data_IF_650542921841
#
_entry.id   IF_650542921841
#
_cell.length_a   1.000
_cell.length_b   1.000
_cell.length_c   1.000
_cell.angle_alpha   90.00
_cell.angle_beta   90.00
_cell.angle_gamma   90.00
#
_symmetry.space_group_name_H-M   'P 1'
#
loop_
_entity.id
_entity.type
_entity.pdbx_description
1 polymer ?
#
# COMPACT_ATOMS: atom_id res chain seq x y z
N UNK A 1 -21.08 14.84 -17.88
CA UNK A 1 -20.52 14.67 -16.25
C UNK A 1 -19.16 14.37 -16.26
N UNK A 2 -19.06 15.24 -15.32
CA UNK A 2 -17.17 15.32 -14.78
C UNK A 2 -17.10 14.62 -13.69
N UNK A 3 -15.87 13.53 -13.99
CA UNK A 3 -15.53 12.41 -12.73
C UNK A 3 -14.51 12.86 -12.42
N UNK A 4 -14.11 13.06 -10.78
CA UNK A 4 -12.72 12.67 -10.04
C UNK A 4 -12.33 11.86 -9.58
N UNK A 5 -11.50 11.19 -9.63
CA UNK A 5 -10.72 9.65 -9.28
C UNK A 5 -9.71 10.37 -8.16
N UNK A 6 -9.86 9.84 -7.15
CA UNK A 6 -8.84 9.52 -5.99
C UNK A 6 -7.99 8.55 -6.20
N UNK A 7 -6.90 8.25 -6.02
CA UNK A 7 -6.47 6.96 -5.69
C UNK A 7 -5.51 6.98 -4.67
N UNK A 8 -5.19 6.08 -3.75
CA UNK A 8 -4.54 5.90 -3.05
C UNK A 8 -3.40 4.72 -3.12
N UNK A 9 -1.78 5.03 -2.73
CA UNK A 9 -0.42 4.60 -3.27
C UNK A 9 0.29 4.52 -1.65
N UNK A 10 0.40 3.22 -1.51
CA UNK A 10 1.16 3.03 -0.35
C UNK A 10 2.73 2.93 -1.11
N UNK A 11 3.71 3.48 -0.46
CA UNK A 11 5.15 2.98 -1.20
C UNK A 11 5.65 2.44 -0.10
N UNK A 12 6.48 1.23 -0.33
CA UNK A 12 7.25 0.52 0.65
C UNK A 12 8.45 0.28 0.07
N UNK A 13 9.63 -0.45 0.65
CA UNK A 13 10.61 -1.52 0.10
C UNK A 13 10.68 -2.60 1.56
N UNK A 14 10.42 -3.46 0.29
CA UNK A 14 10.70 -5.01 1.40
C UNK A 14 12.30 -4.91 1.34
N UNK A 15 12.16 -5.84 2.81
CA UNK A 15 13.74 -6.22 3.64
C UNK A 15 13.35 -7.77 4.00
N UNK A 16 14.57 -8.32 3.72
CA UNK A 16 14.96 -9.85 3.68
C UNK A 16 14.75 -9.80 5.48
N UNK A 17 14.40 -10.85 5.92
CA UNK A 17 13.90 -11.42 7.00
C UNK A 17 15.44 -12.38 7.40
N UNK A 18 16.22 -11.95 8.24
CA UNK A 18 17.72 -12.81 8.33
C UNK A 18 17.68 -13.85 8.74
N UNK A 19 16.58 -14.68 9.83
CA UNK A 19 15.95 -15.72 10.31
C UNK A 19 16.26 -17.16 9.64
N UNK A 20 16.51 -17.11 7.93
CA UNK A 20 17.02 -18.04 7.38
C UNK A 20 15.69 -18.50 6.78
N UNK A 21 14.69 -18.15 6.74
CA UNK A 21 13.37 -17.47 5.64
C UNK A 21 13.60 -17.27 4.80
N UNK A 22 13.24 -17.85 3.61
CA UNK A 22 13.64 -16.85 2.04
C UNK A 22 12.44 -15.87 2.36
N UNK A 23 11.90 -15.48 2.92
CA UNK A 23 10.68 -14.26 3.10
C UNK A 23 11.38 -12.89 3.47
N UNK A 24 10.45 -12.08 2.47
CA UNK A 24 10.71 -10.65 2.36
C UNK A 24 9.38 -9.81 3.35
N UNK A 25 9.74 -8.94 4.00
CA UNK A 25 8.74 -8.23 4.67
C UNK A 25 8.79 -7.27 4.21
N UNK A 26 7.82 -6.30 3.67
CA UNK A 26 7.58 -4.69 3.51
C UNK A 26 6.50 -4.08 4.86
N UNK A 27 6.86 -3.41 5.35
CA UNK A 27 6.25 -2.16 5.94
C UNK A 27 6.08 -0.66 5.67
N UNK A 28 4.80 -0.65 5.30
CA UNK A 28 4.91 1.52 4.69
C UNK A 28 3.78 2.04 5.76
N UNK A 29 3.55 3.27 6.04
CA UNK A 29 2.91 3.86 6.61
C UNK A 29 2.42 4.86 5.32
N UNK A 30 1.00 5.79 5.71
CA UNK A 30 0.57 6.47 4.79
C UNK A 30 -0.46 7.39 6.05
N UNK A 31 0.17 8.77 5.22
CA UNK A 31 -0.52 9.62 7.06
C UNK A 31 -2.11 9.76 6.52
N UNK A 32 -3.11 10.41 7.64
CA UNK A 32 -3.98 10.61 7.26
C UNK A 32 -4.50 11.98 6.46
N UNK A 33 -4.82 11.98 5.70
CA UNK A 33 -5.00 13.23 4.88
C UNK A 33 -6.83 13.81 4.74
N UNK A 34 -6.40 14.72 4.22
CA UNK A 34 -7.77 15.56 3.90
C UNK A 34 -7.79 15.89 2.30
N UNK A 35 -8.64 15.57 1.41
CA UNK A 35 -8.52 15.81 0.01
C UNK A 35 -9.59 17.19 0.05
N UNK A 36 -9.36 18.64 0.04
CA UNK A 36 -10.38 19.68 -1.01
C UNK A 36 -10.03 19.74 -1.95
N UNK A 37 -11.16 19.70 -3.12
CA UNK A 37 -11.34 19.90 -4.51
C UNK A 37 -12.46 20.94 -4.42
N UNK A 38 -12.18 22.56 -5.09
CA UNK A 38 -12.90 23.61 -5.39
C UNK A 38 -12.97 23.67 -7.00
N UNK A 39 -14.00 23.87 -7.02
CA UNK A 39 -14.45 23.89 -8.98
C UNK A 39 -15.01 25.45 -9.29
N UNK A 40 -14.16 26.52 -9.72
CA UNK A 40 -14.78 27.41 -10.28
C UNK A 40 -15.12 28.13 -11.36
N UNK A 41 -14.54 29.10 -11.64
CA UNK A 41 -14.99 29.98 -13.33
C UNK A 41 -13.11 29.73 -13.89
N UNK A 42 -12.58 29.89 -12.63
CA UNK A 42 -11.12 30.11 -13.60
C UNK A 42 -10.46 28.75 -13.39
N UNK A 43 -10.98 27.75 -12.90
CA UNK A 43 -10.54 25.91 -13.10
C UNK A 43 -11.31 25.19 -11.80
N UNK A 44 -10.21 24.07 -11.65
CA UNK A 44 -10.27 23.47 -10.57
C UNK A 44 -9.34 23.30 -9.47
N UNK A 45 -9.07 23.77 -8.51
CA UNK A 45 -8.20 23.89 -7.13
C UNK A 45 -8.33 22.17 -6.97
N UNK A 46 -7.22 21.60 -6.43
CA UNK A 46 -6.98 20.49 -5.58
C UNK A 46 -6.23 20.61 -4.74
N UNK A 47 -6.12 20.49 -3.28
CA UNK A 47 -5.22 20.19 -2.31
C UNK A 47 -5.34 19.19 -1.17
N UNK A 48 -4.22 18.37 -0.50
CA UNK A 48 -3.76 17.40 -0.18
C UNK A 48 -3.17 18.26 0.93
N UNK A 49 -3.62 17.87 2.55
CA UNK A 49 -3.32 18.01 3.55
C UNK A 49 -3.53 17.26 4.58
N UNK A 50 -2.27 16.74 5.01
CA UNK A 50 -1.84 16.05 6.45
C UNK A 50 -2.62 16.93 7.40
N UNK A 51 -3.94 15.60 8.19
CA UNK A 51 -4.40 16.02 9.16
C UNK A 51 -4.19 15.35 10.67
N UNK A 52 -4.62 15.59 11.85
CA UNK A 52 -4.82 14.78 12.48
C UNK A 52 -5.21 13.23 12.87
N UNK A 53 -4.59 12.20 12.87
CA UNK A 53 -5.69 11.18 12.56
C UNK A 53 -4.87 9.67 12.43
N UNK A 54 -5.43 8.32 12.46
CA UNK A 54 -5.20 7.19 12.41
C UNK A 54 -4.05 7.42 11.33
N UNK A 55 -2.89 6.42 10.99
CA UNK A 55 -2.06 6.26 9.89
C UNK A 55 -2.74 5.16 9.21
N UNK A 56 -2.99 4.88 7.94
CA UNK A 56 -3.07 3.24 7.62
C UNK A 56 -1.33 2.90 7.26
N UNK A 57 -1.49 1.21 7.46
CA UNK A 57 -0.22 1.07 7.65
C UNK A 57 -0.83 -0.37 6.83
N UNK A 58 0.53 -0.71 5.61
CA UNK A 58 0.70 -2.00 5.00
C UNK A 58 1.49 -2.53 5.91
N UNK A 59 1.50 -3.98 5.98
CA UNK A 59 2.05 -5.04 6.36
C UNK A 59 1.84 -6.32 4.87
N UNK A 60 3.34 -6.52 4.48
CA UNK A 60 3.25 -7.37 3.67
C UNK A 60 4.63 -8.66 3.71
N UNK A 61 4.40 -9.92 3.54
CA UNK A 61 4.94 -11.16 3.42
C UNK A 61 4.93 -11.38 2.48
N UNK A 62 6.35 -11.63 1.45
CA UNK A 62 6.36 -11.68 0.08
C UNK A 62 7.45 -13.55 0.05
N UNK A 63 6.89 -14.68 -0.31
CA UNK A 63 8.05 -15.35 -0.97
C UNK A 63 8.10 -15.88 -2.65
N UNK A 64 8.95 -16.80 -2.82
CA UNK A 64 9.36 -17.26 -4.24
C UNK A 64 8.50 -18.38 -3.81
N UNK A 65 7.50 -18.65 -5.19
CA UNK A 65 6.49 -19.53 -5.02
C UNK A 65 7.14 -21.18 -5.10
N UNK A 66 8.81 -21.27 -5.54
CA UNK A 66 9.27 -22.63 -5.47
C UNK A 66 10.31 -22.48 -4.06
N UNK A 67 10.37 -21.81 -3.02
CA UNK A 67 11.13 -21.71 -2.18
C UNK A 67 12.51 -21.21 -2.21
N UNK A 68 12.53 -20.72 -3.12
CA UNK A 68 14.29 -20.10 -3.81
C UNK A 68 14.24 -18.35 -3.69
N UNK A 69 15.32 -18.00 -4.55
CA UNK A 69 15.32 -16.74 -4.19
C UNK A 69 14.43 -15.88 -5.09
N UNK A 70 13.79 -14.85 -4.55
CA UNK A 70 12.75 -14.00 -5.83
C UNK A 70 13.78 -13.46 -6.73
N UNK A 71 12.97 -13.12 -7.52
CA UNK A 71 13.85 -12.78 -9.22
C UNK A 71 12.71 -12.37 -9.94
N UNK A 72 13.40 -11.73 -11.46
CA UNK A 72 12.45 -11.50 -12.53
C UNK A 72 11.97 -12.94 -13.49
N UNK A 73 10.46 -13.05 -13.54
CA UNK A 73 9.92 -14.06 -14.12
C UNK A 73 9.26 -14.88 -13.19
N UNK A 74 9.77 -15.28 -11.71
CA UNK A 74 9.36 -16.17 -11.10
C UNK A 74 8.43 -15.73 -9.97
N UNK A 75 7.25 -17.05 -10.13
CA UNK A 75 6.29 -16.84 -9.45
C UNK A 75 5.93 -16.44 -7.80
N UNK A 76 5.29 -16.18 -7.56
CA UNK A 76 5.99 -15.48 -5.99
C UNK A 76 4.14 -15.32 -5.25
N UNK A 77 4.17 -15.90 -3.69
CA UNK A 77 2.94 -15.37 -2.88
C UNK A 77 3.34 -14.24 -2.15
N UNK A 78 2.20 -13.25 -1.79
CA UNK A 78 2.13 -12.47 -1.06
C UNK A 78 1.00 -12.02 -0.44
N UNK A 79 1.11 -11.91 1.00
CA UNK A 79 0.04 -11.63 2.29
C UNK A 79 0.48 -10.80 2.75
N UNK A 80 -0.42 -10.58 3.55
CA UNK A 80 -0.79 -9.70 4.31
C UNK A 80 -1.86 -8.84 4.99
N UNK A 81 -1.48 -7.36 5.54
CA UNK A 81 -2.82 -6.42 6.00
C UNK A 81 -2.49 -4.84 5.79
N UNK A 82 -3.72 -4.21 5.24
CA UNK A 82 -3.96 -3.24 5.51
C UNK A 82 -4.77 -2.43 6.40
N UNK A 83 -4.47 -1.96 7.39
CA UNK A 83 -4.98 -1.22 8.31
C UNK A 83 -4.86 0.19 7.83
N UNK A 84 -6.47 0.70 8.02
CA UNK A 84 -7.21 2.15 7.43
C UNK A 84 -7.87 2.60 8.27
N UNK A 85 -8.22 3.76 8.18
CA UNK A 85 -9.22 4.49 8.75
C UNK A 85 -10.34 3.86 9.96
N UNK A 86 -9.45 4.38 11.27
CA UNK A 86 -10.02 3.69 12.65
C UNK A 86 -10.44 2.36 13.30
N UNK A 87 -9.84 1.69 12.68
CA UNK A 87 -10.09 0.13 13.04
C UNK A 87 -10.51 -0.65 11.58
N UNK A 88 -10.57 -0.23 10.71
CA UNK A 88 -10.39 -1.05 9.30
C UNK A 88 -9.27 -2.11 9.03
N UNK A 89 -9.56 -3.14 8.45
CA UNK A 89 -8.08 -4.25 8.38
C UNK A 89 -8.98 -4.74 7.07
N UNK A 90 -8.23 -4.62 5.57
CA UNK A 90 -8.27 -5.90 4.75
C UNK A 90 -6.98 -6.97 4.77
N UNK A 91 -7.28 -7.87 4.68
CA UNK A 91 -6.57 -9.26 4.68
C UNK A 91 -6.47 -9.64 3.29
N UNK A 92 -5.25 -9.67 2.93
CA UNK A 92 -5.46 -10.00 1.15
C UNK A 92 -4.10 -11.90 0.98
N UNK A 93 -4.11 -12.08 0.38
CA UNK A 93 -3.37 -12.75 -0.33
C UNK A 93 -3.26 -13.43 -1.66
N UNK A 94 -2.03 -13.20 -2.39
CA UNK A 94 -2.32 -13.02 -3.60
C UNK A 94 -0.65 -14.02 -4.47
N UNK A 95 -1.23 -14.68 -5.63
CA UNK A 95 -0.20 -15.13 -6.13
C UNK A 95 -0.02 -14.86 -7.71
N UNK A 96 1.01 -14.05 -7.79
CA UNK A 96 1.70 -13.38 -8.59
C UNK A 96 2.42 -14.15 -9.83
N UNK A 97 3.01 -13.21 -10.90
CA UNK A 97 3.78 -14.09 -11.95
C UNK A 97 4.73 -13.24 -12.54
#
# INVERSE_FOLDING_TARGET
MRRILYNMEFKGRGEQETDGEMLWITRSFAPCVSFTTEIDADGVDARIEQVAGPQAEFNSKVTAHDGGELGPGKKFREWGTISFGNGNVLNFDTVGA
#
